data_IF_792911622318
#
_entry.id   IF_792911622318
#
_cell.length_a   1.000
_cell.length_b   1.000
_cell.length_c   1.000
_cell.angle_alpha   90.00
_cell.angle_beta   90.00
_cell.angle_gamma   90.00
#
_symmetry.space_group_name_H-M   'P 1'
#
loop_
_entity.id
_entity.type
_entity.pdbx_description
1 polymer ?
#
# COMPACT_ATOMS: atom_id res chain seq x y z
N UNK A 1 27.35 1.92 -32.63
CA UNK A 1 28.58 1.21 -32.04
C UNK A 1 29.06 1.53 -31.06
N UNK A 2 28.00 1.06 -30.29
CA UNK A 2 28.16 1.28 -28.53
C UNK A 2 27.60 0.05 -27.53
N UNK A 3 29.03 -0.37 -27.04
CA UNK A 3 28.93 -1.48 -26.17
C UNK A 3 28.11 -1.34 -24.61
N UNK A 4 26.94 -2.31 -24.69
CA UNK A 4 26.18 -2.43 -23.62
C UNK A 4 27.19 -3.51 -22.71
N UNK A 5 28.21 -3.65 -22.02
CA UNK A 5 29.01 -4.54 -21.30
C UNK A 5 28.37 -4.30 -20.05
N UNK A 6 28.71 -5.46 -19.35
CA UNK A 6 28.45 -6.21 -17.84
C UNK A 6 27.05 -6.26 -17.20
N UNK A 7 26.71 -7.61 -17.14
CA UNK A 7 25.39 -8.02 -16.38
C UNK A 7 25.90 -8.03 -15.01
N UNK A 8 25.84 -7.14 -13.92
CA UNK A 8 25.77 -7.37 -12.84
C UNK A 8 24.66 -8.43 -11.87
N UNK A 9 25.14 -9.32 -11.02
CA UNK A 9 24.35 -10.62 -10.42
C UNK A 9 24.72 -10.43 -8.94
N UNK A 10 23.73 -10.36 -8.13
CA UNK A 10 24.21 -10.72 -6.64
C UNK A 10 23.17 -12.07 -5.61
N UNK A 11 23.99 -12.61 -5.96
CA UNK A 11 23.20 -14.05 -4.85
C UNK A 11 23.66 -14.23 -3.38
N UNK A 12 22.79 -14.43 -2.56
CA UNK A 12 22.65 -14.76 -1.14
C UNK A 12 22.60 -16.40 -1.12
N UNK A 13 23.33 -16.73 -0.72
CA UNK A 13 23.57 -18.02 0.55
C UNK A 13 23.77 -18.21 1.52
N UNK A 14 22.49 -18.79 2.79
CA UNK A 14 22.97 -18.86 3.89
C UNK A 14 24.38 -19.73 4.12
N UNK A 15 24.92 -20.35 3.83
CA UNK A 15 26.24 -21.16 4.18
C UNK A 15 27.33 -21.09 2.79
N UNK A 16 28.53 -21.20 3.17
CA UNK A 16 29.42 -21.13 1.80
C UNK A 16 29.32 -22.72 1.16
N UNK A 17 28.80 -23.16 1.55
CA UNK A 17 28.49 -24.79 1.20
C UNK A 17 27.53 -24.79 -0.28
N UNK A 18 26.35 -24.00 -0.03
CA UNK A 18 25.44 -24.01 -0.91
C UNK A 18 26.02 -22.78 -1.70
N UNK A 19 26.94 -22.02 -1.57
CA UNK A 19 27.30 -20.83 -2.16
C UNK A 19 28.16 -21.42 -3.48
N UNK A 20 29.54 -22.42 -2.64
CA UNK A 20 30.12 -23.39 -3.86
C UNK A 20 29.43 -23.84 -5.04
N UNK A 21 28.24 -24.34 -4.05
CA UNK A 21 27.04 -25.42 -4.75
C UNK A 21 26.79 -24.76 -5.96
N UNK A 22 26.30 -23.82 -5.83
CA UNK A 22 25.75 -22.50 -6.50
C UNK A 22 26.62 -22.07 -7.94
N UNK A 23 28.11 -21.63 -7.37
CA UNK A 23 29.39 -21.38 -8.27
C UNK A 23 29.63 -22.11 -9.19
N UNK A 24 29.59 -23.77 -8.65
CA UNK A 24 29.81 -24.92 -10.02
C UNK A 24 28.46 -24.95 -10.77
N UNK A 25 27.61 -24.54 -10.09
CA UNK A 25 26.35 -24.99 -11.01
C UNK A 25 26.23 -23.38 -12.24
N UNK A 26 26.93 -22.43 -11.40
CA UNK A 26 26.65 -21.17 -12.47
C UNK A 26 27.85 -21.61 -13.64
N UNK A 27 29.20 -22.00 -13.12
CA UNK A 27 29.93 -22.07 -14.01
C UNK A 27 30.00 -23.38 -14.75
N UNK A 28 28.88 -24.39 -14.33
CA UNK A 28 27.99 -24.97 -15.59
C UNK A 28 27.46 -24.48 -17.01
N UNK A 29 26.58 -23.86 -15.91
CA UNK A 29 25.29 -22.76 -17.13
C UNK A 29 25.85 -22.06 -17.80
N UNK A 30 27.48 -21.34 -17.47
CA UNK A 30 28.27 -20.16 -18.60
C UNK A 30 28.88 -20.85 -19.14
N UNK A 31 29.29 -22.04 -19.11
CA UNK A 31 29.81 -22.95 -19.91
C UNK A 31 29.36 -23.35 -21.44
N UNK A 32 27.79 -23.80 -20.89
CA UNK A 32 26.46 -23.87 -21.77
C UNK A 32 25.98 -22.99 -22.81
N UNK A 33 25.87 -21.85 -21.84
CA UNK A 33 25.14 -20.29 -22.59
C UNK A 33 26.02 -19.71 -23.54
N UNK A 34 27.42 -19.47 -23.38
CA UNK A 34 28.26 -18.54 -23.95
C UNK A 34 29.12 -17.76 -23.11
N UNK A 35 28.38 -17.21 -22.35
CA UNK A 35 29.24 -15.76 -21.48
C UNK A 35 29.97 -16.32 -20.68
N UNK A 36 31.40 -16.28 -20.58
CA UNK A 36 32.54 -16.57 -19.41
C UNK A 36 32.32 -15.84 -18.22
N UNK A 37 32.00 -16.58 -17.16
CA UNK A 37 32.72 -15.77 -15.56
C UNK A 37 33.81 -14.95 -15.60
N UNK A 38 34.00 -13.94 -15.42
CA UNK A 38 35.42 -13.21 -15.16
C UNK A 38 35.36 -13.01 -13.78
N UNK A 39 36.55 -14.27 -13.02
CA UNK A 39 37.05 -14.36 -11.97
C UNK A 39 37.42 -13.04 -11.61
N UNK A 40 38.30 -12.40 -11.57
CA UNK A 40 38.75 -10.97 -11.13
C UNK A 40 37.74 -10.06 -10.72
N UNK A 41 36.81 -10.24 -11.52
CA UNK A 41 35.64 -9.03 -11.27
C UNK A 41 34.48 -9.65 -10.48
N UNK A 42 34.47 -10.64 -10.23
CA UNK A 42 33.55 -11.95 -9.23
C UNK A 42 34.12 -11.43 -7.52
N UNK A 43 33.57 -11.17 -6.23
CA UNK A 43 33.73 -10.84 -5.14
C UNK A 43 32.76 -11.45 -4.44
N UNK A 44 33.68 -11.94 -3.12
CA UNK A 44 32.85 -12.71 -2.09
C UNK A 44 32.71 -11.70 -1.27
N UNK A 45 31.51 -11.43 -0.12
CA UNK A 45 31.60 -10.49 0.70
C UNK A 45 31.33 -11.72 1.73
N UNK A 46 31.20 -11.74 3.19
CA UNK A 46 30.92 -12.44 4.52
C UNK A 46 30.33 -11.35 5.24
N UNK A 47 28.85 -11.76 5.99
CA UNK A 47 28.04 -10.53 6.63
C UNK A 47 27.91 -11.61 8.31
N UNK A 48 28.52 -11.14 9.08
CA UNK A 48 28.05 -12.04 10.24
C UNK A 48 29.14 -12.92 10.11
N UNK A 49 29.17 -13.72 9.59
CA UNK A 49 30.25 -15.14 9.32
C UNK A 49 31.71 -14.88 9.91
N UNK A 50 32.45 -15.03 11.25
CA UNK A 50 33.50 -15.17 11.41
C UNK A 50 34.01 -16.39 11.30
N UNK A 51 34.62 -17.15 10.19
CA UNK A 51 35.12 -17.99 10.45
C UNK A 51 36.33 -18.83 9.16
N UNK A 52 37.20 -19.28 9.34
CA UNK A 52 38.31 -19.33 8.80
C UNK A 52 37.64 -20.15 7.47
N UNK A 53 36.62 -20.48 7.20
CA UNK A 53 36.12 -21.41 5.98
C UNK A 53 37.46 -20.88 4.74
N UNK A 54 37.64 -21.86 4.10
CA UNK A 54 38.13 -21.65 2.48
C UNK A 54 37.40 -20.83 2.10
N UNK A 55 38.26 -19.97 0.65
CA UNK A 55 37.45 -18.94 0.27
C UNK A 55 36.53 -19.74 -1.34
N UNK A 56 36.02 -19.06 -1.70
CA UNK A 56 34.59 -19.50 -2.84
C UNK A 56 35.55 -19.62 -4.11
N UNK A 57 36.33 -20.56 -4.66
CA UNK A 57 37.17 -20.52 -6.26
C UNK A 57 36.32 -20.41 -7.22
N UNK A 58 36.15 -19.32 -8.44
CA UNK A 58 35.51 -19.94 -9.81
C UNK A 58 36.69 -20.04 -10.57
N UNK A 59 37.06 -21.50 -11.59
CA UNK A 59 37.47 -21.50 -12.23
C UNK A 59 38.60 -21.50 -11.92
N UNK A 60 39.00 -22.19 -10.60
CA UNK A 60 40.39 -22.32 -9.94
C UNK A 60 40.84 -21.70 -9.25
N UNK A 61 40.26 -20.30 -9.47
CA UNK A 61 41.29 -18.97 -8.70
C UNK A 61 39.96 -18.56 -7.73
N UNK A 62 40.48 -18.15 -6.32
CA UNK A 62 40.09 -17.99 -5.00
C UNK A 62 39.46 -16.16 -5.61
N UNK A 63 38.11 -16.49 -4.84
CA UNK A 63 37.57 -14.80 -5.30
C UNK A 63 38.12 -13.82 -4.18
N UNK A 64 38.22 -13.04 -4.43
CA UNK A 64 38.53 -11.83 -3.70
C UNK A 64 37.70 -11.42 -2.41
N UNK A 65 37.63 -11.92 -1.51
CA UNK A 65 36.70 -11.63 0.00
C UNK A 65 36.88 -9.91 0.11
N UNK A 66 35.76 -9.07 0.32
CA UNK A 66 35.55 -8.14 0.17
C UNK A 66 34.99 -7.62 1.45
N UNK A 67 35.14 -6.28 2.49
CA UNK A 67 34.56 -5.99 3.68
C UNK A 67 33.20 -5.50 3.11
N UNK A 68 33.28 -4.39 2.06
CA UNK A 68 31.91 -3.76 1.66
C UNK A 68 32.08 -3.48 0.14
N UNK A 69 30.89 -3.64 -0.76
CA UNK A 69 30.53 -2.80 -2.22
C UNK A 69 29.30 -2.33 -2.36
N UNK A 70 29.35 -1.74 -3.58
CA UNK A 70 28.53 -0.99 -3.95
C UNK A 70 27.52 -1.91 -5.54
N UNK A 71 26.34 -1.62 -4.97
CA UNK A 71 25.32 -2.24 -5.24
C UNK A 71 24.52 -1.39 -6.09
N UNK A 72 23.88 -1.27 -6.94
CA UNK A 72 22.52 -0.64 -7.46
C UNK A 72 22.89 0.69 -6.76
N UNK A 73 23.98 1.67 -6.56
CA UNK A 73 24.23 2.85 -5.76
C UNK A 73 24.09 3.05 -4.56
N UNK A 74 24.21 2.17 -3.95
CA UNK A 74 24.05 1.52 -2.13
C UNK A 74 26.01 1.36 -1.49
N UNK A 75 25.90 1.51 -0.49
CA UNK A 75 27.30 0.23 0.09
C UNK A 75 26.88 -0.28 0.72
N UNK A 76 27.53 -1.97 0.73
CA UNK A 76 26.71 -2.96 2.16
C UNK A 76 28.41 -3.05 2.15
N UNK A 77 28.26 -3.25 3.92
CA UNK A 77 29.14 -3.58 4.47
C UNK A 77 28.87 -5.06 5.19
N UNK A 78 30.02 -5.49 5.63
CA UNK A 78 29.93 -6.68 6.49
C UNK A 78 29.32 -6.83 7.96
N UNK A 79 29.01 -5.83 8.21
CA UNK A 79 28.55 -5.07 9.65
C UNK A 79 27.16 -5.26 9.34
N UNK A 80 26.51 -5.10 8.60
CA UNK A 80 25.02 -5.09 8.29
C UNK A 80 24.86 -3.56 8.69
N UNK A 81 25.38 -2.63 9.17
CA UNK A 81 25.34 -1.70 9.12
C UNK A 81 24.98 -0.36 8.15
N UNK A 82 24.23 0.94 8.69
CA UNK A 82 23.82 2.08 7.41
C UNK A 82 25.07 3.02 7.85
N UNK A 83 25.95 3.02 8.69
CA UNK A 83 26.63 4.37 8.95
C UNK A 83 26.98 5.57 7.86
N UNK A 84 27.69 4.50 6.98
CA UNK A 84 28.63 5.55 5.12
C UNK A 84 27.13 5.92 4.35
N UNK A 85 26.33 5.60 4.51
CA UNK A 85 25.18 6.15 3.62
C UNK A 85 24.47 7.73 3.98
N UNK A 86 25.22 8.18 4.61
CA UNK A 86 24.11 9.47 5.64
C UNK A 86 25.27 10.86 4.79
N UNK A 87 25.78 10.22 4.23
CA UNK A 87 26.74 11.82 3.48
C UNK A 87 26.96 11.72 2.05
N UNK A 88 26.21 11.26 1.20
CA UNK A 88 26.00 11.20 -0.30
C UNK A 88 24.32 11.05 -0.66
N UNK A 89 24.07 12.25 -1.04
CA UNK A 89 22.61 12.89 -2.13
C UNK A 89 21.22 11.77 -2.18
N UNK A 90 20.46 11.93 -1.48
CA UNK A 90 19.12 12.10 -1.88
C UNK A 90 18.30 11.14 -2.82
N UNK A 91 18.61 9.77 -2.01
CA UNK A 91 17.57 8.73 -2.21
C UNK A 91 16.71 8.56 -1.38
N UNK A 92 15.75 8.53 -1.24
CA UNK A 92 14.82 8.02 0.16
C UNK A 92 14.38 6.78 -0.42
N UNK A 93 14.91 5.99 0.10
CA UNK A 93 14.49 4.16 0.48
C UNK A 93 15.48 3.45 0.50
N UNK A 94 15.69 3.00 1.69
CA UNK A 94 16.98 2.06 1.90
C UNK A 94 16.86 0.85 1.43
N UNK A 95 17.43 0.23 0.96
CA UNK A 95 17.17 -1.65 0.13
C UNK A 95 17.79 -2.41 1.48
N UNK A 96 17.16 -2.29 2.65
CA UNK A 96 17.00 -2.62 4.06
C UNK A 96 16.35 -3.56 4.64
N UNK A 97 15.74 -4.33 3.69
CA UNK A 97 15.17 -5.32 4.61
C UNK A 97 15.35 -6.79 4.13
N UNK A 98 16.70 -7.05 3.35
CA UNK A 98 17.32 -8.19 2.66
C UNK A 98 18.42 -8.48 3.92
N UNK A 99 19.00 -7.88 4.74
CA UNK A 99 20.62 -7.91 5.22
C UNK A 99 20.62 -8.50 6.79
N UNK A 100 19.87 -7.33 7.52
CA UNK A 100 19.38 -7.23 8.82
C UNK A 100 19.67 -8.41 9.49
N UNK A 101 19.41 -9.87 9.09
CA UNK A 101 18.72 -10.76 10.17
C UNK A 101 19.06 -12.03 10.39
N UNK A 102 20.16 -12.19 9.23
CA UNK A 102 20.90 -13.68 9.00
C UNK A 102 21.96 -13.84 8.53
N UNK A 103 22.92 -14.67 9.23
CA UNK A 103 24.73 -15.15 8.70
C UNK A 103 24.43 -15.19 6.92
N UNK A 104 25.18 -14.02 6.13
CA UNK A 104 24.75 -14.37 4.90
C UNK A 104 25.90 -14.38 4.45
N UNK A 105 26.49 -15.26 2.95
CA UNK A 105 27.61 -14.75 2.57
C UNK A 105 27.15 -14.93 1.05
N UNK A 106 27.85 -13.57 0.08
CA UNK A 106 27.56 -12.71 -1.11
C UNK A 106 28.30 -12.91 -1.86
N UNK A 107 27.87 -13.14 -3.18
CA UNK A 107 28.69 -13.19 -4.29
C UNK A 107 28.24 -12.16 -5.62
N UNK A 108 29.09 -11.43 -5.59
CA UNK A 108 28.60 -10.28 -7.17
C UNK A 108 29.93 -10.51 -7.82
N UNK A 109 29.29 -10.62 -9.21
CA UNK A 109 29.90 -10.95 -10.25
C UNK A 109 29.52 -10.02 -11.93
N UNK A 110 30.35 -10.00 -12.57
CA UNK A 110 30.34 -9.53 -14.08
C UNK A 110 30.26 -10.40 -15.23
N UNK A 111 29.25 -10.20 -16.22
CA UNK A 111 29.22 -10.99 -17.14
C UNK A 111 29.62 -10.44 -18.48
N UNK A 112 30.47 -11.00 -19.19
CA UNK A 112 31.25 -10.53 -20.83
C UNK A 112 29.79 -10.88 -22.15
N UNK A 113 29.98 -10.22 -23.05
CA UNK A 113 29.22 -9.80 -23.82
C UNK A 113 28.14 -10.76 -24.69
N UNK A 114 26.78 -10.98 -24.85
CA UNK A 114 26.29 -11.45 -26.65
C UNK A 114 24.64 -10.92 -26.53
N UNK A 115 23.88 -10.05 -27.30
CA UNK A 115 22.73 -10.48 -27.11
C UNK A 115 21.51 -10.95 -27.18
N UNK A 116 20.78 -10.87 -25.83
CA UNK A 116 19.70 -11.49 -25.52
C UNK A 116 18.06 -10.62 -24.78
N UNK A 117 17.04 -10.89 -25.37
CA UNK A 117 16.20 -9.79 -25.20
C UNK A 117 16.29 -9.71 -23.73
N UNK A 118 16.30 -8.52 -23.31
CA UNK A 118 16.20 -8.36 -21.96
C UNK A 118 14.47 -8.04 -21.18
N UNK A 119 14.41 -8.71 -20.41
CA UNK A 119 12.85 -9.00 -19.77
C UNK A 119 13.14 -8.28 -17.89
N UNK A 120 13.36 -6.92 -18.22
CA UNK A 120 13.03 -6.57 -16.61
C UNK A 120 11.60 -6.30 -16.44
N UNK A 121 11.31 -8.11 -15.63
CA UNK A 121 10.40 -7.45 -14.31
C UNK A 121 9.97 -8.02 -13.05
N UNK A 122 10.81 -7.99 -12.23
CA UNK A 122 11.23 -8.43 -11.37
C UNK A 122 10.93 -7.42 -9.88
N UNK A 123 11.61 -6.20 -10.32
CA UNK A 123 11.99 -5.41 -9.17
C UNK A 123 10.53 -4.11 -8.51
N UNK A 124 9.46 -3.87 -9.47
CA UNK A 124 8.00 -3.02 -9.92
C UNK A 124 7.57 -3.22 -8.54
N UNK A 125 7.43 -4.42 -7.50
CA UNK A 125 6.61 -4.84 -6.59
C UNK A 125 6.32 -4.43 -5.31
N UNK A 126 7.28 -3.95 -5.14
CA UNK A 126 7.66 -3.95 -3.38
C UNK A 126 7.18 -2.28 -2.96
N UNK A 127 7.47 -1.67 -3.84
CA UNK A 127 7.28 0.17 -3.57
C UNK A 127 5.55 0.09 -3.47
N UNK A 128 4.97 -0.54 -4.28
CA UNK A 128 3.84 -0.60 -4.70
C UNK A 128 2.67 -1.09 -3.31
N UNK A 129 3.52 -2.07 -2.66
CA UNK A 129 2.72 -2.46 -1.72
C UNK A 129 2.94 -1.74 -0.39
N UNK A 130 3.78 -0.80 -0.12
CA UNK A 130 4.05 -0.42 0.65
C UNK A 130 3.15 1.40 0.88
N UNK A 131 2.99 1.55 -0.60
CA UNK A 131 2.26 2.34 -0.62
C UNK A 131 0.66 2.26 -0.54
N UNK A 132 0.47 1.65 -1.19
CA UNK A 132 -1.00 1.04 -0.78
C UNK A 132 -1.38 0.46 0.21
N UNK A 133 -0.42 0.27 1.31
CA UNK A 133 -1.04 0.45 2.92
C UNK A 133 -0.63 1.54 3.41
N UNK A 134 0.29 2.50 3.01
CA UNK A 134 0.00 3.95 3.19
C UNK A 134 -1.70 4.65 3.11
N UNK A 135 -1.98 4.19 2.07
CA UNK A 135 -2.70 4.91 1.59
C UNK A 135 -4.22 4.36 2.50
N UNK A 136 -4.11 3.16 2.89
CA UNK A 136 -5.12 2.49 4.02
C UNK A 136 -4.83 2.96 5.51
N UNK A 137 -3.24 2.97 6.00
CA UNK A 137 -3.30 3.45 6.87
C UNK A 137 -4.38 5.22 7.15
N UNK A 138 -4.03 5.91 6.36
CA UNK A 138 -5.23 6.90 6.36
C UNK A 138 -6.68 6.74 6.40
N UNK A 139 -6.97 5.90 5.67
CA UNK A 139 -8.52 5.05 5.51
C UNK A 139 -9.42 4.65 7.04
N UNK A 140 -8.21 4.22 7.68
CA UNK A 140 -8.74 3.88 9.68
C UNK A 140 -7.54 4.38 10.10
N UNK A 141 -7.90 5.42 10.67
CA UNK A 141 -7.32 6.07 11.37
C UNK A 141 -6.73 5.44 12.69
N UNK A 142 -7.36 3.91 13.35
CA UNK A 142 -6.65 3.23 14.09
C UNK A 142 -5.35 2.67 13.99
N UNK A 143 -4.87 2.81 13.03
CA UNK A 143 -3.11 1.98 12.63
C UNK A 143 -2.19 3.33 12.34
N UNK A 144 -2.70 3.90 12.20
CA UNK A 144 -1.24 4.93 12.50
C UNK A 144 -1.42 6.02 13.50
N UNK A 145 -2.09 5.64 15.01
CA UNK A 145 -2.00 5.60 16.61
C UNK A 145 -2.01 4.47 16.81
N UNK A 146 -1.74 3.02 16.40
CA UNK A 146 -0.99 2.49 17.23
C UNK A 146 0.43 2.16 17.08
N UNK A 147 0.65 2.99 16.18
CA UNK A 147 2.62 2.92 15.40
C UNK A 147 3.13 4.39 16.21
N UNK A 148 2.37 4.90 17.46
CA UNK A 148 2.83 6.07 18.28
C UNK A 148 2.12 6.18 19.69
N UNK A 149 1.88 4.68 19.78
CA UNK A 149 1.22 4.53 21.44
C UNK A 149 1.77 3.79 22.14
N UNK A 150 2.67 4.29 22.92
CA UNK A 150 3.41 3.80 24.20
C UNK A 150 3.86 4.94 25.24
N UNK A 151 2.80 5.69 25.57
CA UNK A 151 2.89 6.44 26.28
C UNK A 151 1.29 6.96 27.00
N UNK A 152 1.54 6.60 28.01
CA UNK A 152 0.02 7.20 28.96
C UNK A 152 -0.67 8.81 28.46
N UNK A 153 -1.67 8.75 27.94
CA UNK A 153 -2.66 10.20 28.21
C UNK A 153 -3.23 10.67 29.42
N UNK A 154 -3.02 11.33 29.99
CA UNK A 154 -4.06 12.20 30.46
C UNK A 154 -4.27 13.25 30.02
N UNK A 155 -6.01 13.78 30.26
CA UNK A 155 -6.62 15.10 29.50
C UNK A 155 -5.98 16.31 29.88
N UNK A 156 -5.53 16.85 28.70
CA UNK A 156 -5.50 17.90 28.28
C UNK A 156 -4.95 18.37 26.75
N UNK A 157 -3.28 18.29 26.77
CA UNK A 157 -3.48 18.42 25.58
C UNK A 157 -3.15 17.73 24.21
N UNK A 158 -4.12 18.16 23.32
CA UNK A 158 -3.26 17.79 21.93
C UNK A 158 -2.29 17.74 21.49
N UNK A 159 -1.20 16.91 22.03
CA UNK A 159 0.09 17.00 21.21
C UNK A 159 0.25 17.80 19.97
N UNK A 160 0.63 18.93 19.64
CA UNK A 160 0.54 19.53 18.49
C UNK A 160 1.44 19.11 17.44
N UNK A 161 2.35 17.92 17.69
CA UNK A 161 3.21 17.19 17.26
C UNK A 161 2.80 16.19 16.50
N UNK A 162 1.30 15.44 17.09
CA UNK A 162 0.52 14.32 16.48
C UNK A 162 -0.22 14.70 15.43
N UNK A 163 -0.96 15.94 15.36
CA UNK A 163 -1.80 16.71 14.60
C UNK A 163 -1.06 17.34 13.46
N UNK A 164 0.72 17.54 13.73
CA UNK A 164 1.00 18.24 12.44
C UNK A 164 1.48 16.59 11.79
N UNK A 165 2.20 15.61 12.68
CA UNK A 165 1.89 14.11 12.13
C UNK A 165 1.14 13.67 10.99
N UNK A 166 -0.32 13.56 11.72
CA UNK A 166 -1.55 13.39 10.41
C UNK A 166 -1.43 14.55 9.62
N UNK A 167 -1.58 16.18 9.68
CA UNK A 167 -1.77 16.44 8.35
C UNK A 167 -0.61 16.40 7.61
N UNK A 168 0.44 15.88 7.86
CA UNK A 168 1.84 15.53 7.33
C UNK A 168 1.42 14.21 6.41
N UNK A 169 1.69 13.38 6.75
CA UNK A 169 0.77 12.60 6.49
C UNK A 169 -0.46 12.24 5.26
N UNK A 170 -1.22 12.59 5.75
CA UNK A 170 -2.56 12.76 4.51
C UNK A 170 -2.32 13.95 3.52
N UNK A 171 -1.13 15.18 3.72
CA UNK A 171 -0.86 15.63 2.52
C UNK A 171 0.09 14.87 1.40
N UNK A 172 1.63 13.82 2.22
CA UNK A 172 1.67 13.19 0.77
C UNK A 172 1.02 11.71 1.06
N UNK A 173 0.34 11.65 0.81
CA UNK A 173 -0.47 10.47 0.15
C UNK A 173 -1.73 11.28 -0.56
N UNK A 174 -2.09 12.38 -0.06
CA UNK A 174 -3.56 12.97 -1.25
C UNK A 174 -3.35 12.61 -2.68
N UNK A 175 -2.06 12.72 -3.26
CA UNK A 175 -2.09 12.87 -4.83
C UNK A 175 -2.35 11.27 -5.01
N UNK A 176 -1.94 9.99 -4.25
CA UNK A 176 -2.26 8.76 -4.68
C UNK A 176 -3.94 8.42 -4.59
N UNK A 177 -4.38 9.18 -3.27
CA UNK A 177 -5.88 9.00 -2.96
C UNK A 177 -6.29 9.89 -3.74
N UNK A 178 -5.97 11.07 -4.38
CA UNK A 178 -6.95 11.37 -5.52
C UNK A 178 -7.37 10.43 -7.10
N UNK A 179 -6.01 10.03 -7.02
CA UNK A 179 -5.91 9.15 -8.17
C UNK A 179 -6.98 7.89 -7.97
N UNK A 180 -6.91 7.62 -6.86
CA UNK A 180 -7.17 6.49 -6.60
C UNK A 180 -8.74 6.72 -6.57
N UNK A 181 -9.91 7.69 -6.34
CA UNK A 181 -10.69 8.10 -6.02
C UNK A 181 -11.73 8.74 -7.83
N UNK A 182 -10.96 8.94 -8.75
CA UNK A 182 -10.91 9.36 -9.99
C UNK A 182 -10.94 8.01 -10.51
N UNK A 183 -9.77 7.07 -10.48
CA UNK A 183 -10.17 5.66 -10.89
C UNK A 183 -11.48 5.25 -10.20
N UNK A 184 -11.67 5.19 -9.18
CA UNK A 184 -13.38 4.71 -8.56
C UNK A 184 -14.61 4.85 -9.00
N UNK A 185 -14.69 6.42 -9.32
CA UNK A 185 -15.58 6.68 -10.10
C UNK A 185 -15.82 6.65 -11.24
N UNK A 186 -14.42 5.90 -11.94
CA UNK A 186 -14.50 5.13 -13.38
C UNK A 186 -13.97 6.48 -14.24
N UNK A 187 -13.12 7.31 -14.10
CA UNK A 187 -12.73 8.53 -15.01
C UNK A 187 -11.45 7.78 -15.78
N UNK A 188 -11.62 7.60 -17.06
CA UNK A 188 -10.10 7.15 -17.80
C UNK A 188 -10.08 7.80 -18.87
N UNK A 189 -9.00 8.76 -18.59
CA UNK A 189 -8.99 9.71 -19.36
C UNK A 189 -7.87 9.37 -20.51
N UNK A 190 -7.40 8.00 -20.44
CA UNK A 190 -5.57 7.93 -20.86
C UNK A 190 -6.29 6.43 -21.77
N UNK A 191 -5.91 6.35 -23.07
CA UNK A 191 -6.20 4.89 -23.92
C UNK A 191 -5.63 4.15 -23.46
N UNK A 192 -6.51 2.70 -23.26
CA UNK A 192 -5.83 1.19 -22.65
C UNK A 192 -4.90 0.72 -23.70
N UNK A 193 -3.49 0.17 -23.10
CA UNK A 193 -2.22 -0.32 -24.02
C UNK A 193 -2.82 -1.67 -23.99
N UNK A 194 -2.99 -2.11 -25.45
CA UNK A 194 -2.81 -3.42 -25.58
C UNK A 194 -1.93 -4.26 -25.32
N UNK A 195 -1.56 -5.73 -24.60
CA UNK A 195 -0.82 -6.24 -24.60
C UNK A 195 -0.67 -7.85 -24.42
N UNK A 196 -0.04 -8.40 -23.86
CA UNK A 196 -0.05 -10.09 -23.32
C UNK A 196 0.43 -10.19 -21.95
N UNK A 197 -0.56 -11.09 -21.62
CA UNK A 197 0.44 -11.82 -20.15
C UNK A 197 1.03 -12.81 -20.36
N UNK A 198 1.75 -12.97 -19.14
CA UNK A 198 2.95 -14.20 -19.17
C UNK A 198 2.13 -15.44 -19.27
N UNK A 199 0.88 -15.45 -19.81
CA UNK A 199 0.26 -16.65 -19.79
C UNK A 199 -0.12 -16.74 -21.74
N UNK A 200 0.05 -15.71 -22.62
CA UNK A 200 -0.23 -15.49 -23.59
C UNK A 200 -1.77 -14.96 -24.09
N UNK A 201 -2.18 -14.48 -22.63
CA UNK A 201 -3.61 -13.82 -22.87
C UNK A 201 -3.51 -12.62 -23.50
N UNK A 202 -4.38 -12.12 -24.20
CA UNK A 202 -4.63 -10.88 -24.67
C UNK A 202 -5.24 -10.30 -24.03
N UNK A 203 -4.79 -8.23 -23.28
CA UNK A 203 -5.22 -7.72 -21.70
C UNK A 203 -4.96 -6.55 -22.28
N UNK A 204 -5.80 -5.62 -21.85
CA UNK A 204 -5.85 -4.20 -21.53
C UNK A 204 -5.16 -3.84 -20.88
N UNK A 205 -3.72 -3.19 -20.85
CA UNK A 205 -3.08 -2.15 -19.79
C UNK A 205 -3.42 -0.74 -19.34
N UNK A 206 -4.21 -1.00 -18.67
CA UNK A 206 -4.85 0.98 -18.28
C UNK A 206 -3.73 1.33 -17.51
N UNK A 207 -3.50 2.82 -17.81
CA UNK A 207 -2.27 3.57 -17.15
C UNK A 207 -2.10 3.50 -15.99
N UNK A 208 -0.84 3.54 -15.63
CA UNK A 208 -1.00 3.49 -13.96
C UNK A 208 -0.81 4.49 -13.69
N UNK A 209 -0.46 4.81 -12.01
CA UNK A 209 -0.53 5.78 -11.12
C UNK A 209 0.07 7.00 -11.75
N UNK A 210 1.00 7.10 -12.24
CA UNK A 210 2.67 8.14 -12.71
C UNK A 210 2.23 8.61 -13.49
N UNK A 211 1.44 7.99 -15.05
CA UNK A 211 0.70 8.58 -15.94
C UNK A 211 -0.55 9.39 -15.47
N UNK A 212 -1.25 8.90 -14.96
CA UNK A 212 -2.98 9.41 -14.29
C UNK A 212 -1.93 10.73 -13.69
N UNK A 213 -1.54 10.58 -12.69
CA UNK A 213 -1.04 12.05 -11.75
C UNK A 213 -0.67 12.92 -12.89
N UNK A 214 0.77 12.41 -13.62
CA UNK A 214 1.49 13.46 -15.10
C UNK A 214 0.23 14.31 -15.43
N UNK A 215 -1.13 13.10 -16.01
CA UNK A 215 -1.99 14.02 -17.14
C UNK A 215 -2.71 15.15 -16.11
N UNK A 216 -2.93 14.76 -14.50
CA UNK A 216 -3.56 15.81 -13.60
C UNK A 216 -2.66 17.14 -13.64
N UNK A 217 -1.34 16.85 -13.89
CA UNK A 217 -0.50 18.07 -13.38
C UNK A 217 -0.44 18.65 -14.86
N UNK A 218 -0.83 17.62 -16.19
CA UNK A 218 -0.62 18.75 -17.30
C UNK A 218 -2.54 19.73 -17.06
N UNK A 219 -3.43 19.08 -16.90
CA UNK A 219 -4.81 19.92 -17.16
C UNK A 219 -4.97 20.47 -15.92
N UNK A 220 -4.74 20.76 -14.70
CA UNK A 220 -4.92 21.61 -13.10
C UNK A 220 -3.35 22.12 -12.74
N UNK A 221 -2.30 21.59 -13.18
CA UNK A 221 -1.33 21.92 -12.38
C UNK A 221 -0.81 21.42 -11.48
N UNK A 222 0.55 21.28 -10.90
CA UNK A 222 1.23 20.85 -10.19
C UNK A 222 -0.04 21.24 -8.38
N UNK A 223 -0.12 22.18 -8.55
CA UNK A 223 -1.38 22.35 -7.34
C UNK A 223 -2.82 21.95 -7.34
N UNK A 224 -2.78 21.03 -8.69
CA UNK A 224 -4.09 20.34 -9.28
C UNK A 224 -4.40 18.97 -8.54
N UNK A 225 -2.78 18.47 -8.00
CA UNK A 225 -2.86 17.07 -7.58
C UNK A 225 -3.28 17.13 -5.84
N UNK A 226 -3.75 18.69 -5.16
CA UNK A 226 -3.87 18.84 -3.66
C UNK A 226 -5.14 19.06 -3.57
N UNK A 227 -6.29 18.91 -4.52
CA UNK A 227 -7.56 19.11 -5.01
C UNK A 227 -8.33 18.62 -3.75
N UNK A 228 -9.26 19.07 -2.97
CA UNK A 228 -10.24 18.63 -1.99
C UNK A 228 -8.86 18.18 -0.51
N UNK A 229 -7.70 18.74 -0.69
CA UNK A 229 -6.70 18.51 1.12
C UNK A 229 -7.38 19.17 1.98
N UNK A 230 -8.08 20.40 1.82
CA UNK A 230 -8.59 20.81 2.92
C UNK A 230 -9.36 20.09 3.59
N UNK A 231 -10.97 19.76 3.03
CA UNK A 231 -11.51 18.63 4.00
C UNK A 231 -10.60 17.41 4.80
N UNK A 232 -10.13 16.69 4.39
CA UNK A 232 -9.20 15.60 4.90
C UNK A 232 -7.77 16.33 6.17
N UNK A 233 -7.53 17.70 5.76
CA UNK A 233 -6.87 17.95 7.16
C UNK A 233 -7.59 17.72 8.78
N UNK A 234 -8.99 19.03 8.10
CA UNK A 234 -9.80 19.25 9.30
C UNK A 234 -10.04 17.84 9.97
N UNK A 235 -10.60 16.89 8.23
CA UNK A 235 -10.94 15.14 8.76
C UNK A 235 -10.07 14.84 9.92
N UNK A 236 -9.09 14.74 9.60
CA UNK A 236 -7.93 14.35 10.35
C UNK A 236 -7.65 14.65 11.84
N UNK A 237 -7.80 15.90 12.18
CA UNK A 237 -7.84 16.95 13.04
C UNK A 237 -9.21 16.15 14.17
N UNK A 238 -10.24 16.39 13.46
CA UNK A 238 -11.67 15.47 14.13
C UNK A 238 -11.64 14.53 14.79
N UNK A 239 -10.57 13.25 13.61
CA UNK A 239 -10.64 12.23 14.08
C UNK A 239 -9.89 11.87 15.10
N UNK A 240 -8.97 12.92 15.77
CA UNK A 240 -7.59 12.65 16.88
C UNK A 240 -8.57 13.06 17.92
N UNK A 241 -9.11 13.87 17.93
CA UNK A 241 -10.58 14.63 18.95
C UNK A 241 -11.20 13.51 19.52
N UNK A 242 -12.01 13.11 18.23
CA UNK A 242 -12.98 12.07 18.71
C UNK A 242 -12.45 10.92 18.94
N UNK A 243 -11.70 10.06 18.79
CA UNK A 243 -10.85 8.70 18.85
C UNK A 243 -10.07 9.27 20.32
N UNK A 244 -9.88 9.72 20.95
CA UNK A 244 -9.51 10.57 22.20
C UNK A 244 -11.09 10.55 23.24
N UNK A 245 -11.58 10.92 22.87
CA UNK A 245 -12.96 11.29 23.32
C UNK A 245 -13.22 9.79 23.76
N UNK A 246 -13.49 8.79 22.27
CA UNK A 246 -14.33 7.83 22.42
C UNK A 246 -13.49 6.70 23.19
N UNK A 247 -12.64 7.00 23.38
CA UNK A 247 -11.37 5.65 23.92
C UNK A 247 -12.20 5.49 25.37
N UNK A 248 -11.69 7.37 25.94
CA UNK A 248 -12.11 7.44 27.29
C UNK A 248 -13.55 6.71 27.53
N UNK A 249 -14.49 7.07 26.64
CA UNK A 249 -15.91 7.04 26.99
C UNK A 249 -15.82 5.38 27.29
N UNK A 250 -15.36 4.79 26.31
CA UNK A 250 -15.00 2.93 26.40
C UNK A 250 -14.75 2.94 27.28
N UNK A 251 -13.64 3.54 27.68
CA UNK A 251 -12.46 2.65 28.88
C UNK A 251 -13.40 2.73 30.24
N UNK A 252 -14.06 3.60 30.37
CA UNK A 252 -14.74 3.96 31.57
C UNK A 252 -15.98 2.62 31.86
N UNK A 253 -16.86 2.48 30.64
CA UNK A 253 -17.86 1.56 30.39
C UNK A 253 -16.83 0.39 30.60
N UNK A 254 -15.95 -0.15 30.28
CA UNK A 254 -15.61 -1.32 30.56
C UNK A 254 -14.87 -1.56 32.06
N UNK A 255 -14.22 -0.60 32.37
CA UNK A 255 -14.03 -0.71 33.76
C UNK A 255 -15.43 -1.32 34.92
N UNK A 256 -16.03 -0.85 34.78
CA UNK A 256 -17.50 -1.06 35.34
C UNK A 256 -17.72 -2.94 35.09
N UNK A 257 -17.23 -3.20 34.03
CA UNK A 257 -17.82 -4.47 33.50
C UNK A 257 -16.98 -5.50 34.18
N UNK A 258 -15.54 -4.76 34.71
CA UNK A 258 -14.51 -5.98 34.90
C UNK A 258 -14.73 -6.56 36.11
N UNK A 259 -15.51 -6.58 36.75
CA UNK A 259 -16.16 -6.79 38.06
C UNK A 259 -16.54 -8.32 38.17
N UNK A 260 -17.05 -9.22 36.57
CA UNK A 260 -17.49 -10.35 36.74
C UNK A 260 -17.28 -10.79 35.42
N UNK A 261 -16.05 -11.72 35.30
CA UNK A 261 -16.33 -13.07 34.56
C UNK A 261 -14.91 -13.48 34.19
N UNK A 262 -14.40 -15.15 34.75
CA UNK A 262 -13.66 -15.40 33.86
C UNK A 262 -13.83 -15.59 32.49
N UNK A 263 -13.10 -15.15 31.47
CA UNK A 263 -13.31 -15.00 30.28
C UNK A 263 -12.36 -16.21 29.39
N UNK A 264 -12.67 -16.74 28.90
CA UNK A 264 -11.97 -17.75 27.48
C UNK A 264 -11.48 -16.67 26.81
N UNK A 265 -10.31 -17.00 26.46
CA UNK A 265 -9.03 -16.41 25.12
C UNK A 265 -10.20 -16.06 24.37
N UNK A 266 -11.06 -16.14 23.10
CA UNK A 266 -11.92 -15.80 22.49
C UNK A 266 -12.73 -14.68 22.79
N UNK A 267 -13.57 -14.96 24.40
CA UNK A 267 -13.73 -13.49 25.18
C UNK A 267 -13.29 -12.51 25.08
N UNK A 268 -11.95 -12.61 25.49
CA UNK A 268 -11.49 -11.08 24.85
C UNK A 268 -10.88 -11.05 23.97
N UNK A 269 -11.02 -11.72 22.98
CA UNK A 269 -10.68 -11.12 21.93
C UNK A 269 -12.18 -10.31 21.21
N UNK A 270 -13.45 -11.07 21.22
CA UNK A 270 -14.77 -10.35 20.72
C UNK A 270 -15.17 -9.20 21.78
N UNK A 271 -14.75 -8.99 22.96
CA UNK A 271 -14.46 -7.94 24.11
C UNK A 271 -13.82 -6.86 23.51
N UNK A 272 -12.60 -6.97 23.26
CA UNK A 272 -11.37 -5.58 22.37
C UNK A 272 -11.95 -5.71 20.99
N UNK A 273 -12.14 -6.42 20.26
CA UNK A 273 -12.79 -6.25 19.04
C UNK A 273 -13.92 -5.44 18.82
N UNK A 274 -14.79 -5.85 19.80
CA UNK A 274 -16.36 -4.64 20.08
C UNK A 274 -15.79 -3.48 20.74
N UNK A 275 -14.87 -3.55 21.81
CA UNK A 275 -14.67 -2.20 21.63
C UNK A 275 -13.84 -1.03 21.04
N UNK A 276 -13.09 -1.44 19.77
CA UNK A 276 -12.21 -1.02 18.76
C UNK A 276 -13.42 -0.86 17.97
N UNK A 277 -14.44 -1.54 17.60
CA UNK A 277 -15.44 -1.32 16.72
C UNK A 277 -16.16 -0.53 16.91
N UNK A 278 -16.73 -0.11 18.16
CA UNK A 278 -17.41 1.64 18.58
C UNK A 278 -16.79 2.49 18.64
N UNK A 279 -15.28 2.51 19.06
CA UNK A 279 -14.82 3.66 18.63
C UNK A 279 -14.73 4.14 16.98
N UNK A 280 -14.66 2.80 16.09
CA UNK A 280 -14.12 2.74 14.84
C UNK A 280 -15.46 4.01 14.16
N UNK A 281 -16.75 2.99 14.73
CA UNK A 281 -18.09 3.46 13.95
C UNK A 281 -18.26 5.43 14.76
N UNK A 282 -17.90 5.68 15.84
CA UNK A 282 -18.24 6.74 16.42
C UNK A 282 -17.62 7.78 15.07
N UNK A 283 -16.09 7.45 15.50
CA UNK A 283 -15.32 8.42 14.82
C UNK A 283 -15.23 8.55 13.41
N UNK A 284 -15.69 7.65 12.75
CA UNK A 284 -16.55 7.45 11.63
C UNK A 284 -17.23 8.56 11.22
N UNK A 285 -18.54 8.24 11.49
CA UNK A 285 -20.14 9.12 12.01
C UNK A 285 -19.60 10.57 11.92
N UNK A 286 -18.77 10.54 12.64
CA UNK A 286 -18.23 12.01 12.72
C UNK A 286 -17.20 12.80 11.87
N UNK A 287 -16.56 11.97 11.39
CA UNK A 287 -15.73 12.49 9.96
C UNK A 287 -16.24 12.26 8.76
N UNK A 288 -17.30 11.44 8.10
CA UNK A 288 -18.05 10.97 6.99
C UNK A 288 -18.50 12.39 6.15
N UNK A 289 -18.50 13.12 6.99
CA UNK A 289 -19.19 14.58 5.99
C UNK A 289 -17.88 15.08 5.49
N UNK A 290 -17.01 15.10 6.36
CA UNK A 290 -15.39 15.80 5.40
C UNK A 290 -14.91 14.34 4.37
N UNK A 291 -15.24 13.80 4.76
CA UNK A 291 -14.48 12.67 3.53
C UNK A 291 -15.51 12.98 2.44
N UNK A 292 -17.02 13.01 2.58
CA UNK A 292 -17.37 13.30 1.13
C UNK A 292 -17.55 15.18 0.57
N UNK A 293 -16.95 15.78 1.47
CA UNK A 293 -17.02 16.80 0.67
C UNK A 293 -15.53 16.71 -0.17
N UNK A 294 -14.28 15.93 0.60
CA UNK A 294 -13.05 16.29 0.01
C UNK A 294 -13.37 14.94 -1.03
N UNK A 295 -14.28 13.99 -1.21
CA UNK A 295 -14.54 13.51 -2.79
C UNK A 295 -15.21 13.98 -3.73
N UNK A 296 -16.38 14.78 -3.44
CA UNK A 296 -16.76 15.28 -4.17
C UNK A 296 -15.57 17.08 -4.81
N UNK A 297 -14.87 17.40 -4.59
CA UNK A 297 -13.77 17.97 -4.38
C UNK A 297 -13.01 17.45 -5.45
N UNK A 298 -12.77 16.29 -5.31
CA UNK A 298 -11.93 15.52 -6.05
C UNK A 298 -12.39 15.36 -7.53
N UNK A 299 -13.92 14.58 -6.82
CA UNK A 299 -14.44 14.32 -8.78
C UNK A 299 -14.73 15.51 -9.58
N UNK A 300 -15.24 16.91 -9.17
CA UNK A 300 -15.69 17.95 -9.94
C UNK A 300 -13.90 17.91 -11.28
N UNK A 301 -13.31 17.07 -11.03
CA UNK A 301 -11.91 17.11 -11.68
C UNK A 301 -12.71 16.51 -13.41
N UNK A 302 -13.21 15.67 -13.15
CA UNK A 302 -14.00 15.04 -14.02
C UNK A 302 -15.16 15.40 -14.92
N UNK A 303 -15.72 16.56 -14.71
CA UNK A 303 -16.34 17.44 -15.82
C UNK A 303 -15.98 19.11 -15.98
N UNK A 304 -14.63 19.25 -15.27
CA UNK A 304 -14.01 20.35 -14.95
C UNK A 304 -14.74 21.42 -14.39
N UNK A 305 -15.74 20.91 -13.60
CA UNK A 305 -16.63 21.65 -12.41
C UNK A 305 -15.89 22.78 -11.63
N UNK A 306 -16.07 24.10 -11.13
CA UNK A 306 -15.39 24.59 -10.03
C UNK A 306 -17.01 24.38 -8.75
N UNK A 307 -18.28 24.01 -8.76
CA UNK A 307 -18.64 23.98 -7.94
C UNK A 307 -18.17 23.77 -6.64
N UNK A 308 -16.77 23.26 -6.26
CA UNK A 308 -16.73 22.68 -4.98
C UNK A 308 -15.94 23.42 -4.19
N UNK A 309 -15.37 24.82 -5.12
CA UNK A 309 -13.98 25.57 -4.82
C UNK A 309 -13.73 26.00 -3.41
N UNK A 310 -13.75 25.07 -2.44
CA UNK A 310 -13.80 26.05 -0.93
C UNK A 310 -14.54 25.35 0.22
N UNK A 311 -14.45 24.70 1.47
CA UNK A 311 -14.87 24.02 2.06
C UNK A 311 -16.20 24.85 2.51
N UNK A 312 -16.33 26.37 2.86
CA UNK A 312 -17.52 26.90 3.35
C UNK A 312 -18.37 26.41 1.98
N UNK A 313 -18.34 27.32 0.87
CA UNK A 313 -18.70 26.98 -0.74
C UNK A 313 -19.65 25.21 -0.77
N UNK A 314 -18.12 24.75 -0.69
CA UNK A 314 -18.75 23.27 -0.35
C UNK A 314 -20.24 22.63 0.81
N UNK A 315 -20.12 23.36 1.88
CA UNK A 315 -20.79 23.12 2.72
C UNK A 315 -22.15 23.59 2.74
N UNK A 316 -22.14 25.11 1.79
CA UNK A 316 -23.36 25.39 1.64
C UNK A 316 -24.02 24.88 0.56
N UNK A 317 -23.92 24.58 -0.63
CA UNK A 317 -23.97 23.93 -1.90
C UNK A 317 -24.67 22.48 -1.54
N UNK A 318 -23.97 21.82 -0.54
CA UNK A 318 -24.56 20.59 -0.27
C UNK A 318 -26.22 20.60 0.58
N UNK A 319 -25.91 21.59 1.78
CA UNK A 319 -26.99 21.81 2.46
C UNK A 319 -27.96 22.31 1.82
N UNK A 320 -27.90 23.48 0.68
CA UNK A 320 -29.36 23.90 -0.19
C UNK A 320 -29.64 23.14 -1.31
N UNK A 321 -28.88 21.67 -1.54
CA UNK A 321 -29.13 21.24 -3.14
C UNK A 321 -29.53 19.57 -2.42
N UNK A 322 -29.17 19.61 -1.58
CA UNK A 322 -29.38 17.91 -1.13
C UNK A 322 -30.08 17.86 0.25
N UNK A 323 -29.88 18.74 0.81
CA UNK A 323 -29.96 18.68 2.65
C UNK A 323 -28.86 18.29 3.42
N UNK A 324 -29.00 18.02 4.79
CA UNK A 324 -27.86 17.40 5.50
C UNK A 324 -27.97 15.75 5.27
N UNK A 325 -28.57 14.96 4.57
CA UNK A 325 -28.21 13.59 4.15
C UNK A 325 -27.48 13.89 3.12
N UNK A 326 -27.14 14.62 2.24
CA UNK A 326 -25.63 14.85 1.59
C UNK A 326 -24.88 14.53 2.06
N UNK A 327 -24.20 14.97 3.50
CA UNK A 327 -23.37 15.08 4.02
C UNK A 327 -22.89 13.36 4.33
N UNK A 328 -23.70 12.34 4.50
CA UNK A 328 -24.12 10.84 4.71
C UNK A 328 -24.64 10.03 3.84
N UNK A 329 -24.28 10.37 2.68
CA UNK A 329 -23.90 9.23 0.96
C UNK A 329 -22.81 8.78 1.29
N UNK A 330 -22.90 7.47 1.01
CA UNK A 330 -22.25 6.04 1.07
C UNK A 330 -21.49 6.17 2.62
N UNK A 331 -22.25 6.41 3.54
CA UNK A 331 -21.83 5.91 5.48
C UNK A 331 -22.13 4.46 4.85
N UNK A 332 -23.27 3.89 5.02
CA UNK A 332 -23.62 2.64 5.01
C UNK A 332 -22.46 1.35 4.84
N UNK A 333 -22.06 1.26 3.38
CA UNK A 333 -20.99 0.69 2.84
C UNK A 333 -19.44 0.72 3.29
N UNK A 334 -19.50 2.28 3.79
CA UNK A 334 -18.03 2.36 4.23
C UNK A 334 -18.05 1.96 6.05
N UNK A 335 -18.65 2.42 6.58
CA UNK A 335 -18.84 1.25 8.00
C UNK A 335 -18.94 0.14 7.82
N UNK A 336 -19.61 -0.56 7.19
CA UNK A 336 -19.92 -1.68 7.06
C UNK A 336 -18.26 -2.61 6.34
N UNK A 337 -17.35 -2.02 5.60
CA UNK A 337 -16.18 -1.92 4.97
C UNK A 337 -15.44 -1.71 6.10
N UNK A 338 -15.34 -0.96 6.90
CA UNK A 338 -14.42 -1.24 8.18
C UNK A 338 -14.64 -2.20 8.99
N UNK A 339 -15.80 -2.16 9.43
CA UNK A 339 -16.35 -3.21 10.74
C UNK A 339 -16.03 -4.76 9.78
N UNK A 340 -16.22 -4.91 8.61
CA UNK A 340 -15.65 -6.41 8.44
C UNK A 340 -14.09 -6.57 8.13
N UNK A 341 -13.19 -5.17 7.99
CA UNK A 341 -11.85 -5.11 8.05
C UNK A 341 -11.64 -5.55 9.24
N UNK A 342 -12.33 -4.79 10.12
CA UNK A 342 -11.22 -4.69 11.94
C UNK A 342 -11.65 -6.43 12.25
N UNK A 343 -12.94 -6.24 12.23
CA UNK A 343 -13.34 -7.82 12.97
C UNK A 343 -12.23 -9.43 12.36
N UNK A 344 -12.33 -9.37 10.61
CA UNK A 344 -11.54 -10.09 10.10
C UNK A 344 -9.95 -10.16 10.89
N UNK A 345 -9.04 -8.71 10.67
CA UNK A 345 -8.24 -8.53 11.05
C UNK A 345 -7.92 -9.37 12.62
N UNK A 346 -8.32 -9.06 12.92
CA UNK A 346 -8.52 -9.36 14.56
C UNK A 346 -8.85 -11.11 14.94
N UNK A 347 -9.63 -11.40 13.99
CA UNK A 347 -9.95 -12.80 13.94
C UNK A 347 -8.74 -13.81 13.54
N UNK A 348 -8.44 -13.24 12.54
CA UNK A 348 -7.25 -13.80 11.71
C UNK A 348 -6.39 -13.90 12.80
N UNK A 349 -5.74 -12.73 13.31
CA UNK A 349 -4.86 -12.71 14.39
C UNK A 349 -5.07 -13.24 15.44
N UNK A 350 -6.01 -13.74 16.05
CA UNK A 350 -6.17 -14.63 16.73
C UNK A 350 -6.10 -16.32 16.15
N UNK A 351 -6.53 -16.72 15.32
CA UNK A 351 -6.20 -17.72 14.55
C UNK A 351 -5.25 -18.15 14.80
N UNK A 352 -4.23 -17.54 13.87
CA UNK A 352 -2.70 -17.11 13.85
C UNK A 352 -2.09 -17.19 14.96
N UNK A 353 -2.60 -16.90 16.01
CA UNK A 353 -1.65 -16.26 17.01
C UNK A 353 -1.70 -17.88 17.92
N UNK A 354 -3.11 -18.86 17.58
CA UNK A 354 -3.64 -19.89 18.39
C UNK A 354 -2.91 -21.23 17.72
N UNK A 355 -3.43 -20.83 16.79
CA UNK A 355 -3.06 -22.07 15.18
C UNK A 355 -1.47 -22.09 14.56
N UNK A 356 -1.37 -21.08 14.46
CA UNK A 356 0.11 -21.38 13.69
C UNK A 356 1.65 -20.72 14.72
N UNK A 357 1.19 -20.64 16.19
CA UNK A 357 2.10 -20.50 17.37
C UNK A 357 1.84 -21.67 17.99
N UNK A 358 1.79 -22.88 17.89
CA UNK A 358 1.69 -23.99 18.85
C UNK A 358 2.83 -24.80 18.54
N UNK A 359 3.96 -24.95 19.55
CA UNK A 359 4.75 -25.93 20.23
C UNK A 359 6.00 -26.12 18.95
N UNK A 360 6.39 -25.22 17.73
CA UNK A 360 7.58 -25.75 16.67
C UNK A 360 8.33 -24.49 16.25
N UNK A 361 7.91 -23.14 16.37
CA UNK A 361 8.55 -21.93 15.72
C UNK A 361 8.55 -20.86 16.87
N UNK A 362 8.76 -20.86 17.75
CA UNK A 362 8.79 -19.73 18.50
C UNK A 362 9.57 -18.61 19.33
N UNK A 363 10.12 -18.29 17.88
CA UNK A 363 11.34 -17.22 17.90
C UNK A 363 11.21 -16.46 16.49
N UNK A 364 10.54 -16.15 15.97
CA UNK A 364 10.27 -15.13 15.08
C UNK A 364 9.60 -14.01 15.17
N UNK A 365 9.96 -13.12 15.46
CA UNK A 365 8.55 -11.95 15.68
C UNK A 365 8.39 -11.47 13.81
N UNK A 366 9.88 -11.41 13.25
CA UNK A 366 9.54 -11.35 11.64
C UNK A 366 8.51 -11.99 11.36
N UNK A 367 7.87 -12.89 11.69
CA UNK A 367 6.73 -14.28 11.02
C UNK A 367 5.27 -13.59 11.19
N UNK A 368 5.13 -13.19 13.25
CA UNK A 368 4.02 -13.01 13.21
C UNK A 368 3.56 -11.66 12.33
N UNK A 369 4.60 -10.79 12.24
CA UNK A 369 4.44 -9.54 11.21
C UNK A 369 3.99 -9.32 10.00
N UNK A 370 4.79 -10.48 9.50
CA UNK A 370 4.77 -10.63 8.20
C UNK A 370 3.39 -11.77 7.70
N UNK A 371 2.94 -12.38 8.80
CA UNK A 371 1.63 -12.77 8.56
C UNK A 371 0.36 -12.22 8.61
N UNK A 372 0.57 -11.24 9.53
CA UNK A 372 -1.21 -9.90 10.34
C UNK A 372 -0.32 -9.34 8.36
N UNK A 373 0.66 -8.42 8.02
CA UNK A 373 0.84 -7.90 6.89
C UNK A 373 0.34 -8.44 5.57
N UNK A 374 0.47 -10.16 5.15
CA UNK A 374 -0.24 -10.69 4.36
C UNK A 374 -1.74 -10.86 4.85
N UNK A 375 -2.09 -11.36 5.51
CA UNK A 375 -2.97 -10.87 6.14
C UNK A 375 -3.93 -9.38 6.05
N UNK A 376 -3.53 -8.61 6.22
CA UNK A 376 -4.05 -7.66 5.72
C UNK A 376 -4.77 -6.75 4.62
N UNK A 377 -3.34 -7.35 3.79
CA UNK A 377 -3.69 -7.01 2.43
C UNK A 377 -4.85 -7.91 1.90
N UNK A 378 -5.32 -9.07 2.08
CA UNK A 378 -5.86 -10.09 1.75
C UNK A 378 -7.04 -9.66 2.47
N UNK A 379 -7.48 -9.44 3.60
CA UNK A 379 -8.34 -8.50 4.10
C UNK A 379 -9.25 -7.16 3.28
N UNK A 380 -7.76 -6.26 3.15
CA UNK A 380 -8.22 -4.98 2.17
C UNK A 380 -8.56 -5.10 0.76
N UNK A 381 -8.24 -6.32 -0.09
CA UNK A 381 -8.41 -6.80 -1.23
C UNK A 381 -10.43 -6.91 -1.10
N UNK A 382 -10.68 -7.83 -0.40
CA UNK A 382 -11.71 -8.30 0.46
C UNK A 382 -13.08 -7.26 0.75
N UNK A 383 -12.46 -6.45 1.07
CA UNK A 383 -13.33 -5.01 1.66
C UNK A 383 -13.39 -3.66 0.80
N UNK A 384 -12.57 -4.15 -0.09
CA UNK A 384 -12.18 -3.08 -0.76
C UNK A 384 -13.57 -2.33 -1.92
N UNK A 385 -14.41 -3.23 -2.02
CA UNK A 385 -15.86 -3.28 -2.90
C UNK A 385 -16.69 -2.09 -1.92
N UNK A 386 -16.68 -2.26 -0.80
CA UNK A 386 -17.54 -1.79 0.30
C UNK A 386 -17.15 -0.02 0.02
N UNK A 387 -15.65 0.03 -0.30
CA UNK A 387 -14.92 1.34 -0.14
C UNK A 387 -15.19 2.01 -1.25
N UNK A 388 -15.22 1.34 -2.49
CA UNK A 388 -15.95 1.74 -4.54
C UNK A 388 -17.24 2.12 -4.19
N UNK A 389 -18.06 1.36 -3.38
CA UNK A 389 -19.06 1.83 -3.39
C UNK A 389 -19.83 3.20 -2.43
N UNK A 390 -19.15 3.12 -1.54
CA UNK A 390 -19.22 4.26 -0.48
C UNK A 390 -18.82 5.41 -1.23
N UNK A 391 -17.80 5.60 -2.16
CA UNK A 391 -17.14 6.32 -2.65
C UNK A 391 -17.77 6.99 -4.04
N UNK A 392 -18.40 5.95 -4.49
CA UNK A 392 -19.28 6.45 -5.93
C UNK A 392 -20.78 6.69 -5.51
N UNK A 393 -21.22 6.25 -4.39
CA UNK A 393 -22.25 6.54 -3.67
C UNK A 393 -22.28 8.36 -3.56
N UNK A 394 -20.88 8.89 -2.79
CA UNK A 394 -20.71 9.77 -2.45
C UNK A 394 -21.02 10.75 -3.42
N UNK A 395 -20.69 10.64 -4.72
CA UNK A 395 -20.89 11.24 -5.74
C UNK A 395 -22.23 11.07 -6.46
N UNK A 396 -22.64 10.06 -6.10
CA UNK A 396 -24.19 9.74 -6.66
C UNK A 396 -25.05 11.15 -6.85
N UNK A 397 -25.71 11.38 -8.10
CA UNK A 397 -26.53 12.71 -8.25
C UNK A 397 -26.32 13.71 -7.29
N UNK A 398 -25.34 14.33 -7.06
CA UNK A 398 -24.58 15.33 -6.27
C UNK A 398 -24.19 16.53 -7.35
N UNK A 399 -25.42 16.54 -8.16
CA UNK A 399 -25.20 17.80 -9.51
C UNK A 399 -23.38 17.61 -10.17
N UNK A 400 -22.66 16.56 -9.78
CA UNK A 400 -21.11 16.92 -10.77
C UNK A 400 -21.75 16.02 -12.12
N UNK A 401 -20.76 16.37 -12.93
CA UNK A 401 -20.52 14.86 -14.25
C UNK A 401 -20.18 13.97 -13.78
N UNK A 402 -19.28 13.51 -12.78
CA UNK A 402 -18.84 12.55 -12.17
C UNK A 402 -20.41 11.35 -11.68
N UNK A 403 -20.78 12.14 -11.25
CA UNK A 403 -22.59 11.42 -10.43
C UNK A 403 -23.71 11.36 -11.56
N UNK A 404 -23.47 11.75 -12.75
CA UNK A 404 -24.54 12.00 -13.38
C UNK A 404 -24.64 10.95 -14.76
N UNK A 405 -25.37 11.00 -15.50
CA UNK A 405 -25.64 10.47 -16.77
C UNK A 405 -24.98 11.33 -17.90
N UNK A 406 -24.06 10.91 -18.81
CA UNK A 406 -23.66 9.42 -19.03
C UNK A 406 -22.25 8.86 -18.33
N UNK A 407 -21.68 9.54 -17.60
CA UNK A 407 -20.59 9.17 -16.77
C UNK A 407 -20.76 7.79 -16.04
N UNK A 408 -22.14 8.28 -15.57
CA UNK A 408 -22.82 7.14 -14.26
C UNK A 408 -23.76 7.20 -13.70
N UNK A 409 -24.70 6.32 -13.83
CA UNK A 409 -26.07 5.90 -13.57
C UNK A 409 -26.52 6.38 -12.38
N UNK A 410 -27.73 7.02 -11.98
CA UNK A 410 -28.09 7.18 -10.81
C UNK A 410 -28.87 5.57 -10.10
N UNK A 411 -27.73 5.97 -8.74
CA UNK A 411 -28.52 4.84 -7.88
C UNK A 411 -29.08 4.84 -7.14
N UNK A 412 -30.00 4.37 -6.65
CA UNK A 412 -31.24 4.67 -5.34
C UNK A 412 -30.84 4.21 -4.39
N UNK A 413 -29.83 3.60 -3.84
CA UNK A 413 -29.26 2.78 -3.50
C UNK A 413 -27.93 2.34 -3.32
N UNK A 414 -27.07 2.07 -2.51
CA UNK A 414 -25.53 0.97 -2.45
C UNK A 414 -25.89 0.00 -2.75
N UNK A 415 -26.94 -1.15 -2.36
CA UNK A 415 -27.60 -2.32 -2.96
C UNK A 415 -27.73 -2.24 -4.64
N UNK A 416 -28.06 -0.95 -4.88
CA UNK A 416 -27.97 -0.92 -6.35
C UNK A 416 -26.59 -0.91 -6.99
N UNK A 417 -26.01 0.16 -6.89
CA UNK A 417 -24.72 0.15 -7.07
C UNK A 417 -23.59 -1.01 -6.84
N UNK A 418 -23.95 -1.52 -6.03
CA UNK A 418 -22.88 -2.80 -6.08
C UNK A 418 -23.49 -3.85 -6.65
N UNK A 419 -24.71 -4.04 -6.92
CA UNK A 419 -25.47 -5.09 -8.24
C UNK A 419 -25.05 -4.39 -9.66
N UNK A 420 -25.20 -3.33 -10.05
CA UNK A 420 -24.66 -2.93 -11.02
C UNK A 420 -23.25 -3.11 -11.45
N UNK A 421 -21.97 -2.44 -10.62
CA UNK A 421 -20.89 -2.66 -10.55
C UNK A 421 -20.54 -4.18 -10.36
N UNK A 422 -21.07 -4.87 -9.44
CA UNK A 422 -20.83 -6.64 -10.08
C UNK A 422 -21.41 -7.28 -11.57
N UNK A 423 -22.70 -6.79 -12.04
CA UNK A 423 -23.12 -7.40 -13.18
C UNK A 423 -22.01 -6.79 -14.13
N UNK A 424 -21.37 -5.84 -14.17
CA UNK A 424 -20.28 -4.75 -15.20
C UNK A 424 -19.05 -5.50 -14.85
N UNK A 425 -18.62 -6.28 -13.89
CA UNK A 425 -17.37 -7.04 -13.39
C UNK A 425 -16.45 -5.86 -13.31
N UNK A 426 -17.07 -4.47 -12.70
CA UNK A 426 -16.20 -3.66 -12.02
C UNK A 426 -16.30 -3.20 -10.41
N UNK A 427 -16.61 -4.00 -9.86
CA UNK A 427 -16.94 -4.34 -8.55
C UNK A 427 -15.55 -4.31 -7.53
N UNK A 428 -14.44 -4.80 -8.14
CA UNK A 428 -13.20 -4.24 -7.08
C UNK A 428 -11.95 -3.12 -8.51
N UNK A 429 -12.94 -2.67 -8.94
CA UNK A 429 -12.34 -1.04 -9.52
C UNK A 429 -11.48 0.15 -8.42
N UNK A 430 -10.29 0.26 -8.58
CA UNK A 430 -9.44 0.87 -7.66
C UNK A 430 -9.01 0.08 -6.95
N UNK A 431 -9.34 -1.27 -6.67
CA UNK A 431 -8.11 -2.49 -6.00
C UNK A 431 -6.68 -2.70 -6.35
N UNK A 432 -6.54 -2.41 -7.89
CA UNK A 432 -5.07 -2.14 -8.28
C UNK A 432 -4.97 -1.24 -8.71
N UNK A 433 -4.09 -0.69 -8.35
CA UNK A 433 -3.32 1.01 -8.92
C UNK A 433 -2.06 0.70 -9.20
N UNK A 434 -1.23 0.06 -9.50
CA UNK A 434 0.12 0.39 -10.44
C UNK A 434 0.05 -0.39 -11.15
N UNK A 435 -0.93 -1.94 -11.60
CA UNK A 435 -0.99 -2.79 -12.55
C UNK A 435 -2.67 -3.13 -12.71
N UNK A 436 -2.72 -2.24 -13.38
CA UNK A 436 -4.65 -2.01 -13.80
C UNK A 436 -4.75 -3.09 -15.16
N UNK A 437 -5.53 -3.91 -15.26
CA UNK A 437 -5.56 -5.12 -16.12
C UNK A 437 -7.14 -5.36 -16.18
N UNK A 438 -7.75 -4.99 -17.53
CA UNK A 438 -9.10 -5.67 -18.59
C UNK A 438 -9.13 -6.59 -19.33
N UNK A 439 -9.74 -7.37 -19.23
CA UNK A 439 -10.36 -8.47 -20.74
C UNK A 439 -10.71 -7.83 -21.67
N UNK A 440 -10.02 -7.66 -22.54
CA UNK A 440 -10.12 -7.55 -24.18
C UNK A 440 -11.88 -7.31 -24.42
N UNK A 441 -12.49 -8.22 -23.77
CA UNK A 441 -13.65 -8.29 -23.93
C UNK A 441 -14.99 -7.80 -23.39
N UNK A 442 -14.35 -6.50 -22.39
CA UNK A 442 -14.90 -6.02 -21.57
C UNK A 442 -15.09 -4.24 -22.28
N UNK A 443 -14.68 -4.19 -23.27
CA UNK A 443 -14.79 -2.94 -24.32
C UNK A 443 -16.28 -2.98 -24.46
N UNK A 444 -17.21 -2.02 -24.51
CA UNK A 444 -18.49 -2.24 -25.51
C UNK A 444 -17.50 -1.12 -26.90
N UNK A 445 -17.74 -2.00 -28.03
CA UNK A 445 -17.47 -1.33 -29.30
C UNK A 445 -17.99 -0.27 -29.16
N UNK A 446 -17.42 0.94 -29.35
CA UNK A 446 -17.49 2.27 -29.51
C UNK A 446 -17.70 1.96 -30.80
N UNK A 447 -18.96 1.79 -31.86
CA UNK A 447 -19.49 2.29 -32.72
C UNK A 447 -19.20 4.09 -33.30
N UNK A 448 -18.22 4.20 -34.20
CA UNK A 448 -18.29 5.60 -34.65
C UNK A 448 -19.10 6.01 -35.61
#
# INVERSE_FOLDING_TARGET
>A
MDMLDDLDFADLSPTISQMREKMVKLEHNSNRVGPAINATKTKEMRVKTAGKDKSVCCRGTELETVKEFTYLGSVVSNDGGTNQDVKGQGCVFPVQSCVSTENRTFLCGKRGTLNLVQNDRCERCAPSLALYFMMEAENSPGLVVAAGQEATATPEDVEPPVLLLGAAVTAALHPLIYVKLLIQVGHEPLPPIVGTTMFGRKVLYLPGFFSYAQYIIKVDGKMGLFRGLSPRIVSSAVSTVVRSKAKKQVALLTNVEKIEAPQSSLGKVVKETTHEMIIQCVTRVAIHPFHVMSVRCMAQFVGREVKYSGLFTCIRSILKEEGFTGFFTGLIPHVLGEVLFLWCCNLLSHFINTYAVDDSFSQAPAVRSYSKFVMGIAVTVLTSPFMLVADVMAVNNCGLAAGLPPHSPIFKSWMHCWNHLRHKGQIFRGSSFFFRRVPVTSMPIIKD
#
